data_IF_439088110468
#
_entry.id   IF_439088110468
#
_cell.length_a   1.000
_cell.length_b   1.000
_cell.length_c   1.000
_cell.angle_alpha   90.00
_cell.angle_beta   90.00
_cell.angle_gamma   90.00
#
_symmetry.space_group_name_H-M   'P 1'
#
loop_
_entity.id
_entity.type
_entity.pdbx_description
1 polymer ?
#
# COMPACT_ATOMS: atom_id res chain seq x y z
N UNK A 1 -28.50 -10.45 -9.31
CA UNK A 1 -28.31 -9.39 -8.85
C UNK A 1 -27.21 -8.47 -8.78
N UNK A 2 -27.13 -7.69 -9.90
CA UNK A 2 -25.98 -7.16 -10.32
C UNK A 2 -25.25 -6.02 -9.73
N UNK A 3 -24.69 -5.89 -8.44
CA UNK A 3 -24.89 -4.48 -7.66
C UNK A 3 -23.80 -4.11 -8.03
N UNK A 4 -23.48 -3.30 -9.69
CA UNK A 4 -22.92 -1.95 -9.69
C UNK A 4 -22.54 -1.19 -8.65
N UNK A 5 -21.05 -1.48 -8.45
CA UNK A 5 -20.51 -0.32 -7.08
C UNK A 5 -20.30 1.10 -7.86
N UNK A 6 -21.07 1.94 -7.82
CA UNK A 6 -21.25 3.09 -8.39
C UNK A 6 -19.81 3.68 -7.87
N UNK A 7 -19.27 4.20 -8.92
CA UNK A 7 -17.36 4.82 -8.38
C UNK A 7 -17.88 5.84 -7.94
N UNK A 8 -18.24 6.60 -6.60
CA UNK A 8 -18.21 7.86 -6.54
C UNK A 8 -16.74 8.61 -7.13
N UNK A 9 -16.74 9.47 -7.95
CA UNK A 9 -16.15 10.18 -8.48
C UNK A 9 -15.63 11.00 -7.78
N UNK A 10 -14.72 10.98 -7.17
CA UNK A 10 -14.36 12.25 -6.54
C UNK A 10 -14.29 13.50 -6.71
N UNK A 11 -14.77 14.31 -6.10
CA UNK A 11 -14.80 15.53 -6.94
C UNK A 11 -13.59 16.18 -6.31
N UNK A 12 -12.59 16.21 -6.76
CA UNK A 12 -11.52 16.90 -6.41
C UNK A 12 -11.37 18.38 -6.85
N UNK A 13 -11.91 19.06 -5.41
CA UNK A 13 -11.02 20.57 -5.95
C UNK A 13 -10.24 20.98 -6.56
N UNK A 14 -10.28 22.02 -7.36
CA UNK A 14 -8.71 22.38 -8.69
C UNK A 14 -7.83 22.70 -7.88
N UNK A 15 -8.17 23.00 -6.35
CA UNK A 15 -7.07 23.59 -5.14
C UNK A 15 -5.85 22.25 -5.04
N UNK A 16 -6.91 21.01 -4.67
CA UNK A 16 -6.60 20.02 -4.48
C UNK A 16 -5.56 19.36 -5.78
N UNK A 17 -5.66 19.69 -6.82
CA UNK A 17 -5.34 19.00 -7.72
C UNK A 17 -3.79 20.25 -8.00
N UNK A 18 -3.79 21.27 -7.51
CA UNK A 18 -2.46 22.02 -7.61
C UNK A 18 -1.91 21.53 -6.28
N UNK A 19 -2.33 21.24 -5.30
CA UNK A 19 -1.64 20.39 -4.08
C UNK A 19 -1.17 19.26 -4.96
N UNK A 20 -1.59 18.41 -5.28
CA UNK A 20 -0.57 17.00 -5.35
C UNK A 20 0.07 17.50 -6.75
N UNK A 21 0.08 18.17 -7.57
CA UNK A 21 1.18 17.99 -8.41
C UNK A 21 2.49 19.14 -7.72
N UNK A 22 2.24 20.43 -6.57
CA UNK A 22 3.69 20.62 -6.26
C UNK A 22 4.11 20.19 -4.85
N UNK A 23 2.91 20.13 -4.14
CA UNK A 23 3.18 18.93 -2.76
C UNK A 23 2.02 17.79 -2.41
N UNK A 24 2.63 16.90 -2.98
CA UNK A 24 1.60 15.98 -2.99
C UNK A 24 1.31 15.05 -1.79
N UNK A 25 2.42 14.73 -0.93
CA UNK A 25 2.32 14.46 0.75
C UNK A 25 1.36 15.46 1.32
N UNK A 26 1.07 16.96 1.79
CA UNK A 26 0.51 17.94 1.95
C UNK A 26 -0.99 17.44 1.26
N UNK A 27 -0.82 17.48 0.00
CA UNK A 27 -2.04 16.71 -0.61
C UNK A 27 -3.11 15.32 0.07
N UNK A 28 -2.24 14.41 0.36
CA UNK A 28 -2.40 13.10 0.98
C UNK A 28 -2.70 13.26 2.25
N UNK A 29 -2.29 14.43 3.28
CA UNK A 29 -2.46 14.66 4.59
C UNK A 29 -3.65 15.42 4.49
N UNK A 30 -4.21 16.59 3.69
CA UNK A 30 -5.12 16.96 3.96
C UNK A 30 -6.76 15.77 3.51
N UNK A 31 -6.53 14.84 2.59
CA UNK A 31 -7.03 13.66 2.27
C UNK A 31 -7.06 13.04 3.26
N UNK A 32 -5.86 12.50 3.94
CA UNK A 32 -6.59 12.07 5.29
C UNK A 32 -7.32 12.26 6.51
N UNK A 33 -7.10 13.66 6.82
CA UNK A 33 -7.71 14.26 7.63
C UNK A 33 -9.88 14.73 7.21
N UNK A 34 -9.68 14.84 6.26
CA UNK A 34 -11.67 15.02 5.35
C UNK A 34 -11.65 13.45 5.26
N UNK A 35 -11.06 12.48 5.71
CA UNK A 35 -11.81 10.77 6.19
C UNK A 35 -11.89 10.49 7.12
N UNK A 36 -11.51 11.58 8.36
CA UNK A 36 -11.17 11.26 9.65
C UNK A 36 -10.15 10.34 9.84
N UNK A 37 -9.45 9.64 8.99
CA UNK A 37 -7.80 9.29 8.99
C UNK A 37 -6.64 10.39 9.80
N UNK A 38 -7.06 11.01 10.90
CA UNK A 38 -6.48 11.66 11.63
C UNK A 38 -5.30 10.75 12.42
N UNK A 39 -4.53 10.27 12.17
CA UNK A 39 -3.94 8.56 12.48
C UNK A 39 -1.92 8.94 12.38
N UNK A 40 -1.69 9.05 13.80
CA UNK A 40 -0.38 8.54 14.05
C UNK A 40 0.42 7.76 12.70
N UNK A 41 -0.24 6.68 12.88
CA UNK A 41 0.21 5.49 12.22
C UNK A 41 0.25 6.23 10.12
N UNK A 42 -0.58 6.84 9.84
CA UNK A 42 -0.86 7.43 8.88
C UNK A 42 0.62 8.15 8.35
N UNK A 43 1.14 8.72 9.00
CA UNK A 43 2.37 10.03 9.35
C UNK A 43 3.38 8.96 8.97
N UNK A 44 3.59 7.95 9.97
CA UNK A 44 4.16 6.95 10.62
C UNK A 44 4.35 5.70 9.41
N UNK A 45 3.60 5.47 8.69
CA UNK A 45 3.08 4.49 7.04
C UNK A 45 3.85 5.45 6.06
N UNK A 46 3.40 6.74 5.75
CA UNK A 46 3.52 7.65 4.62
C UNK A 46 5.24 8.02 5.05
N UNK A 47 5.73 8.27 6.11
CA UNK A 47 7.18 8.50 5.93
C UNK A 47 8.09 7.33 6.00
N UNK A 48 8.03 6.24 6.26
CA UNK A 48 8.48 4.84 6.59
C UNK A 48 8.78 4.58 4.94
N UNK A 49 7.14 4.51 3.65
CA UNK A 49 7.25 4.35 2.59
C UNK A 49 7.93 5.38 1.90
N UNK A 50 7.42 6.84 1.99
CA UNK A 50 8.59 7.73 1.33
C UNK A 50 10.01 7.33 1.09
N UNK A 51 10.19 7.01 2.22
CA UNK A 51 12.13 6.60 2.51
C UNK A 51 12.09 5.46 1.46
N UNK A 52 11.45 4.48 1.43
CA UNK A 52 11.72 2.97 0.89
C UNK A 52 11.73 3.41 -0.94
N UNK A 53 13.35 2.86 -1.08
CA UNK A 53 12.91 3.05 -2.63
C UNK A 53 12.34 1.82 -3.41
N UNK A 54 12.37 0.76 -2.53
CA UNK A 54 12.02 -0.85 -2.91
C UNK A 54 10.69 -1.39 -2.23
N UNK A 55 10.01 -1.57 -2.32
CA UNK A 55 8.84 -2.60 -1.97
C UNK A 55 8.11 -3.79 -2.49
N UNK A 56 8.91 -4.79 -1.92
CA UNK A 56 7.87 -6.27 -2.99
C UNK A 56 7.09 -6.78 -2.21
N UNK A 57 6.17 -7.52 -3.12
CA UNK A 57 5.20 -8.30 -2.49
C UNK A 57 5.49 -9.46 -3.21
N UNK A 58 5.60 -10.54 -2.35
CA UNK A 58 5.79 -11.61 -2.06
C UNK A 58 4.91 -12.82 -2.10
N UNK A 59 3.58 -13.88 -2.69
CA UNK A 59 2.66 -14.30 -2.11
C UNK A 59 4.23 -15.80 -1.72
N UNK A 60 3.65 -16.41 -0.61
CA UNK A 60 4.81 -17.21 0.23
C UNK A 60 4.49 -18.61 -0.33
N UNK A 61 3.72 -18.88 -1.14
CA UNK A 61 3.60 -20.48 -2.05
C UNK A 61 2.56 -21.26 -1.04
N UNK A 62 2.38 -21.38 -0.15
CA UNK A 62 1.56 -22.07 0.66
C UNK A 62 0.13 -21.29 1.34
N UNK A 63 -0.64 -21.53 0.42
CA UNK A 63 -1.92 -20.86 1.06
C UNK A 63 -2.28 -19.64 0.26
N UNK A 64 -3.36 -18.78 0.86
CA UNK A 64 -3.09 -17.48 0.50
C UNK A 64 -2.67 -16.71 1.22
N UNK A 65 -1.12 -16.74 1.66
CA UNK A 65 -0.28 -16.06 2.15
C UNK A 65 0.70 -15.10 1.57
N UNK A 66 1.21 -13.61 2.46
CA UNK A 66 1.98 -12.85 1.29
C UNK A 66 2.91 -12.38 2.39
N UNK A 67 4.53 -11.81 2.07
CA UNK A 67 5.17 -11.18 2.18
C UNK A 67 5.38 -9.53 1.71
N UNK A 68 5.56 -8.79 2.52
CA UNK A 68 5.75 -7.16 2.06
C UNK A 68 7.41 -7.07 2.69
N UNK A 69 8.50 -7.10 1.41
CA UNK A 69 9.63 -6.67 1.60
C UNK A 69 9.96 -4.88 1.53
N UNK A 70 10.41 -4.46 2.64
CA UNK A 70 10.71 -3.32 2.61
C UNK A 70 12.31 -3.36 2.35
N UNK A 71 13.03 -2.34 1.00
CA UNK A 71 13.92 -1.65 1.61
C UNK A 71 15.18 -3.08 1.24
N UNK A 72 14.65 -4.18 0.39
CA UNK A 72 15.51 -5.74 0.69
C UNK A 72 16.21 -6.58 1.77
N UNK A 73 15.83 -5.90 2.56
CA UNK A 73 16.04 -6.07 4.32
C UNK A 73 15.37 -6.10 5.49
N UNK A 74 14.07 -6.03 5.04
CA UNK A 74 12.70 -6.09 5.78
C UNK A 74 11.82 -6.86 5.28
N UNK A 75 11.70 -8.20 5.78
CA UNK A 75 10.39 -8.66 5.20
C UNK A 75 9.38 -8.53 6.20
N UNK A 76 8.05 -8.34 5.82
CA UNK A 76 6.79 -8.24 7.03
C UNK A 76 5.97 -9.63 6.35
N UNK A 77 5.36 -10.48 7.63
CA UNK A 77 4.92 -11.36 6.76
C UNK A 77 2.96 -11.30 7.54
N UNK A 78 2.49 -12.05 6.48
CA UNK A 78 1.07 -11.73 6.66
C UNK A 78 0.28 -12.98 5.94
N UNK A 79 -0.56 -13.83 7.03
CA UNK A 79 -1.51 -14.06 6.61
C UNK A 79 -2.94 -14.82 6.24
N UNK A 80 -3.70 -14.95 5.43
CA UNK A 80 -4.89 -14.54 5.42
C UNK A 80 -5.85 -15.31 6.22
N UNK A 81 -6.74 -14.57 7.12
CA UNK A 81 -8.08 -14.58 7.93
C UNK A 81 -9.00 -14.58 7.32
N UNK A 82 -9.83 -15.57 6.77
CA UNK A 82 -11.24 -14.73 6.40
C UNK A 82 -11.00 -14.40 5.17
N UNK A 83 -11.66 -13.01 5.22
CA UNK A 83 -11.97 -11.74 4.26
C UNK A 83 -10.50 -11.35 4.67
N UNK A 84 -9.71 -10.89 5.19
CA UNK A 84 -8.61 -10.16 5.58
C UNK A 84 -7.01 -10.77 5.64
N UNK A 85 -6.24 -10.31 5.88
CA UNK A 85 -4.97 -10.71 6.37
C UNK A 85 -4.70 -9.82 7.59
N UNK A 86 -3.98 -10.68 8.08
CA UNK A 86 -3.17 -10.47 9.72
C UNK A 86 -1.68 -10.46 9.39
N UNK A 87 -0.95 -9.38 10.34
CA UNK A 87 0.04 -9.34 10.52
C UNK A 87 0.62 -10.35 11.18
N UNK A 88 1.85 -11.14 11.08
CA UNK A 88 2.10 -12.32 11.39
C UNK A 88 4.01 -11.92 12.73
N UNK A 89 4.14 -11.15 11.66
CA UNK A 89 5.59 -11.03 12.03
C UNK A 89 6.55 -9.95 11.05
N UNK A 90 7.37 -10.14 11.21
CA UNK A 90 8.93 -9.66 10.75
C UNK A 90 10.20 -10.13 10.89
N UNK A 91 11.01 -9.96 9.72
CA UNK A 91 11.97 -10.84 9.60
C UNK A 91 13.23 -10.02 9.02
N UNK A 92 14.81 -9.59 9.30
CA UNK A 92 15.77 -9.20 9.25
C UNK A 92 16.38 -9.80 8.15
N UNK A 93 16.70 -9.55 7.14
CA UNK A 93 17.77 -10.51 6.20
C UNK A 93 18.35 -9.79 4.85
N UNK A 94 19.09 -10.38 4.04
CA UNK A 94 19.12 -10.12 2.75
C UNK A 94 17.95 -10.74 2.07
N UNK A 95 16.93 -9.96 1.02
CA UNK A 95 16.40 -10.74 -0.11
C UNK A 95 16.82 -10.12 -1.19
N UNK A 96 17.01 -11.52 -2.21
CA UNK A 96 17.11 -11.24 -3.35
C UNK A 96 15.99 -10.18 -4.13
N UNK A 97 16.20 -10.30 -4.90
CA UNK A 97 15.48 -9.51 -6.19
C UNK A 97 13.89 -10.55 -6.51
N UNK A 98 12.83 -10.59 -5.69
CA UNK A 98 11.78 -11.24 -6.16
C UNK A 98 11.25 -10.52 -7.22
N UNK A 99 10.55 -11.32 -8.51
CA UNK A 99 10.14 -10.99 -9.41
C UNK A 99 8.47 -10.36 -8.86
N UNK A 100 8.69 -8.92 -8.98
CA UNK A 100 7.36 -8.39 -8.52
C UNK A 100 6.22 -8.79 -9.21
N UNK A 101 5.31 -9.66 -8.94
CA UNK A 101 4.33 -10.55 -9.71
C UNK A 101 3.13 -10.18 -9.27
N UNK A 102 2.41 -9.08 -9.25
CA UNK A 102 1.71 -8.36 -8.99
C UNK A 102 1.29 -7.58 -10.05
N UNK A 103 0.43 -8.37 -11.35
CA UNK A 103 0.33 -7.57 -12.58
C UNK A 103 1.09 -7.90 -13.91
N UNK A 104 2.51 -8.26 -13.98
CA UNK A 104 3.50 -8.50 -15.29
C UNK A 104 2.71 -9.52 -15.93
N UNK A 105 1.41 -10.39 -16.02
CA UNK A 105 0.90 -10.97 -16.74
C UNK A 105 -0.97 -10.33 -16.87
N UNK A 106 -0.66 -8.93 -17.36
CA UNK A 106 -1.88 -8.61 -18.15
C UNK A 106 -1.35 -7.99 -18.96
N UNK A 107 -0.02 -8.33 -20.33
CA UNK A 107 -0.44 -8.38 -21.36
C UNK A 107 -0.44 -9.43 -21.87
N UNK A 108 -1.68 -9.00 -22.49
CA UNK A 108 -2.83 -9.44 -23.90
C UNK A 108 -3.99 -9.04 -23.90
#
# INVERSE_FOLDING_TARGET
MNKKTKREETNINWFVKLLLQVWPSMAMRYFSQQMGIANPIFDKANDLFSRTERIDLIPTGIGRDFMIIIDGKTALYFYQDGDHFVYDGFEMGEYEKGDVTIFDKIKK
#
